data_IF_346188446479
#
_entry.id   IF_346188446479
#
_cell.length_a   1.000
_cell.length_b   1.000
_cell.length_c   1.000
_cell.angle_alpha   90.00
_cell.angle_beta   90.00
_cell.angle_gamma   90.00
#
_symmetry.space_group_name_H-M   'P 1'
#
loop_
_entity.id
_entity.type
_entity.pdbx_description
1 polymer ?
#
# COMPACT_ATOMS: atom_id res chain seq x y z
N UNK A 1 10.50 9.38 7.55
CA UNK A 1 9.25 10.35 7.12
C UNK A 1 8.22 9.20 7.26
N UNK A 2 6.83 9.73 7.66
CA UNK A 2 5.59 8.94 7.71
C UNK A 2 5.06 9.37 6.39
N UNK A 3 4.70 8.01 5.76
CA UNK A 3 4.15 8.41 4.27
C UNK A 3 2.20 7.86 4.42
N UNK A 4 1.22 8.40 4.29
CA UNK A 4 -0.23 7.78 4.31
C UNK A 4 -0.47 7.93 3.02
N UNK A 5 -0.67 6.54 2.37
CA UNK A 5 -1.04 6.25 1.23
C UNK A 5 -2.60 6.34 0.79
N UNK A 6 -3.26 6.74 0.17
CA UNK A 6 -4.64 6.46 -0.02
C UNK A 6 -4.87 5.86 -1.21
N UNK A 7 -5.28 4.22 -1.35
CA UNK A 7 -5.40 3.03 -1.79
C UNK A 7 -6.59 4.07 -2.94
N UNK A 8 -5.85 2.65 -4.74
CA UNK A 8 -7.57 3.18 -5.49
C UNK A 8 -8.93 2.30 -4.91
N UNK A 9 -9.98 2.69 -5.29
CA UNK A 9 -11.16 1.65 -5.10
C UNK A 9 -11.51 0.61 -5.48
N UNK A 10 -10.80 0.38 -7.14
CA UNK A 10 -11.04 -0.88 -7.50
C UNK A 10 -9.71 -1.87 -7.49
N UNK A 11 -9.96 -3.16 -7.39
CA UNK A 11 -9.48 -4.32 -7.11
C UNK A 11 -8.01 -4.36 -8.52
N UNK A 12 -8.41 -3.82 -9.57
CA UNK A 12 -7.18 -3.45 -10.80
C UNK A 12 -6.16 -2.49 -10.74
N UNK A 13 -6.85 -1.68 -10.19
CA UNK A 13 -6.24 -0.31 -10.04
C UNK A 13 -4.75 -0.56 -8.50
N UNK A 14 -5.68 -1.44 -7.32
CA UNK A 14 -5.11 -1.42 -6.26
C UNK A 14 -3.84 -2.78 -6.88
N UNK A 15 -4.24 -3.86 -7.50
CA UNK A 15 -3.17 -4.70 -8.03
C UNK A 15 -2.13 -3.99 -8.83
N UNK A 16 -2.28 -3.02 -9.44
CA UNK A 16 -1.48 -1.98 -10.68
C UNK A 16 -0.40 -1.00 -10.03
N UNK A 17 -1.09 -1.20 -8.55
CA UNK A 17 -0.22 -0.02 -7.70
C UNK A 17 0.82 -1.03 -6.58
N UNK A 18 0.68 -2.15 -7.06
CA UNK A 18 1.66 -2.69 -5.71
C UNK A 18 2.83 -3.11 -6.03
N UNK A 19 3.77 -2.78 -7.26
CA UNK A 19 4.86 -2.46 -6.98
C UNK A 19 5.30 -1.15 -6.91
N UNK A 20 4.50 -0.08 -7.30
CA UNK A 20 5.22 0.99 -6.01
C UNK A 20 5.12 1.31 -4.90
N UNK A 21 3.42 0.58 -4.04
CA UNK A 21 4.20 0.43 -3.07
C UNK A 21 4.53 -0.49 -2.08
N UNK A 22 5.09 -1.03 -2.90
CA UNK A 22 6.54 -2.29 -2.40
C UNK A 22 7.71 -1.40 -2.86
N UNK A 23 7.86 -0.80 -3.71
CA UNK A 23 8.95 0.15 -3.69
C UNK A 23 9.34 1.45 -2.46
N UNK A 24 8.37 1.69 -2.24
CA UNK A 24 8.23 2.43 -1.09
C UNK A 24 8.34 2.36 0.30
N UNK A 25 7.03 0.94 0.53
CA UNK A 25 7.94 -0.18 1.46
C UNK A 25 9.04 -0.10 1.78
N UNK A 26 10.32 -0.70 0.69
CA UNK A 26 11.22 -0.89 0.96
C UNK A 26 12.40 0.39 0.76
N UNK A 27 11.97 1.59 1.01
CA UNK A 27 12.84 2.86 1.46
C UNK A 27 13.02 3.21 2.67
N UNK A 28 14.31 3.31 3.38
CA UNK A 28 14.91 3.37 4.18
C UNK A 28 14.21 4.41 5.12
N UNK A 29 14.06 4.46 6.39
CA UNK A 29 13.19 5.61 7.47
C UNK A 29 12.48 6.10 6.77
N UNK A 30 11.50 5.29 5.66
CA UNK A 30 10.16 4.85 5.42
C UNK A 30 8.73 4.66 5.94
N UNK A 31 8.02 5.01 6.83
CA UNK A 31 6.92 4.42 7.79
C UNK A 31 5.71 4.41 6.66
N UNK A 32 5.09 3.50 6.48
CA UNK A 32 4.08 3.35 4.90
C UNK A 32 3.23 3.14 5.58
N UNK A 33 1.72 3.67 5.77
CA UNK A 33 0.67 3.13 6.28
C UNK A 33 -0.63 3.26 4.69
N UNK A 34 -1.07 2.20 4.85
CA UNK A 34 -1.97 2.22 3.19
C UNK A 34 -3.68 2.26 3.89
N UNK A 35 -4.09 3.23 3.51
CA UNK A 35 -5.65 3.74 4.10
C UNK A 35 -6.54 2.91 2.46
N UNK A 36 -7.34 1.70 2.58
CA UNK A 36 -7.59 1.10 2.05
C UNK A 36 -9.19 1.07 2.17
N UNK A 37 -10.78 0.84 0.94
CA UNK A 37 -11.34 0.47 1.32
C UNK A 37 -11.80 -0.79 1.89
N UNK A 38 -13.01 -1.67 2.43
CA UNK A 38 -12.70 -2.64 3.11
C UNK A 38 -12.32 -3.94 1.94
N UNK A 39 -13.12 -3.50 0.44
CA UNK A 39 -12.76 -4.50 -0.44
C UNK A 39 -11.73 -4.66 -1.03
N UNK A 40 -10.72 -4.32 -1.32
CA UNK A 40 -9.11 -3.66 -2.01
C UNK A 40 -7.71 -4.15 -0.73
N UNK A 41 -8.83 -3.80 0.43
CA UNK A 41 -7.55 -3.53 2.03
C UNK A 41 -6.70 -5.04 1.79
N UNK A 42 -7.18 -6.33 1.29
CA UNK A 42 -6.67 -7.32 1.56
C UNK A 42 -5.94 -7.57 0.32
N UNK A 43 -5.59 -6.94 -1.05
CA UNK A 43 -5.02 -6.70 -1.88
C UNK A 43 -3.29 -6.33 -1.14
N UNK A 44 -2.99 -5.37 -0.27
CA UNK A 44 -1.90 -5.12 0.35
C UNK A 44 -1.65 -6.21 1.59
N UNK A 45 -2.24 -6.94 1.68
CA UNK A 45 -1.87 -7.81 2.62
C UNK A 45 -0.32 -8.65 2.53
N UNK A 46 0.29 -8.56 3.60
CA UNK A 46 1.80 -9.14 2.99
C UNK A 46 2.95 -8.48 2.11
N UNK A 47 2.62 -6.91 2.06
CA UNK A 47 3.23 -6.47 1.37
C UNK A 47 4.48 -5.62 2.15
N UNK A 48 5.51 -6.00 2.31
CA UNK A 48 6.59 -5.86 3.20
C UNK A 48 7.11 -3.84 3.17
N UNK A 49 6.53 -4.00 4.48
CA UNK A 49 6.74 -2.18 5.28
C UNK A 49 5.57 -1.29 4.94
N UNK A 50 4.62 -2.41 4.37
CA UNK A 50 2.94 -1.90 4.36
C UNK A 50 2.64 -2.08 5.89
N UNK A 51 2.12 -1.01 6.54
CA UNK A 51 0.54 -1.31 7.33
C UNK A 51 -0.61 -0.73 6.76
N UNK A 52 -1.57 -1.00 7.75
CA UNK A 52 -3.38 -1.28 6.46
C UNK A 52 -3.75 -0.57 7.83
#
# INVERSE_FOLDING_TARGET
MKVLLRAPNWIGDAVLALPAVAALGACEGVRLTVLAPPAVRPVFDGVPGVSL
#
